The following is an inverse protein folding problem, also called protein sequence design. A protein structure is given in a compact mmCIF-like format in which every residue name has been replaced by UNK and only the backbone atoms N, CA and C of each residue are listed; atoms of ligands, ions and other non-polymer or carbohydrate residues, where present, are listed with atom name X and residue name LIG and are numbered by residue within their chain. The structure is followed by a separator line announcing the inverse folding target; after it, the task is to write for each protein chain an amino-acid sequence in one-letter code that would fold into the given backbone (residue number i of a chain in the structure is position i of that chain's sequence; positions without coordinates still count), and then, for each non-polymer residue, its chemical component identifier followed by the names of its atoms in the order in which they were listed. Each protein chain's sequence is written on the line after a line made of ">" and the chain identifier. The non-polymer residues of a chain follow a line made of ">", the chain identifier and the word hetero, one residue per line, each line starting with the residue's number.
data_IF_170324980739
#
_entry.id   IF_170324980739
#
_cell.length_a   1.000
_cell.length_b   1.000
_cell.length_c   1.000
_cell.angle_alpha   90.00
_cell.angle_beta   90.00
_cell.angle_gamma   90.00
#
_symmetry.space_group_name_H-M   'P 1'
#
loop_
_entity.id
_entity.type
_entity.pdbx_description
1 polymer ?
#
# COMPACT_ATOMS: atom_id res chain seq x y z
N UNK A 1 -35.68 -97.34 40.08
CA UNK A 1 -35.86 -96.33 39.03
C UNK A 1 -36.22 -94.90 39.35
N UNK A 2 -34.88 -93.87 38.56
CA UNK A 2 -35.15 -92.70 38.58
C UNK A 2 -35.70 -92.33 37.29
N UNK A 3 -37.29 -90.94 37.26
CA UNK A 3 -37.97 -90.39 35.90
C UNK A 3 -36.58 -89.59 35.87
N UNK A 4 -36.15 -89.83 34.31
CA UNK A 4 -35.61 -88.90 33.71
C UNK A 4 -36.44 -87.90 32.82
N UNK A 5 -36.26 -86.69 33.33
CA UNK A 5 -37.01 -85.56 33.10
C UNK A 5 -36.05 -84.77 31.71
N UNK A 6 -37.00 -84.79 31.03
CA UNK A 6 -36.88 -84.28 29.58
C UNK A 6 -36.32 -82.56 29.60
N UNK A 7 -35.35 -82.29 29.48
CA UNK A 7 -35.32 -81.20 29.37
C UNK A 7 -35.48 -79.98 27.54
N UNK A 8 -36.46 -79.17 27.86
CA UNK A 8 -36.99 -78.83 26.65
C UNK A 8 -35.92 -77.62 26.14
N UNK A 9 -35.59 -77.72 24.88
CA UNK A 9 -34.56 -76.87 24.31
C UNK A 9 -35.39 -75.41 23.86
N UNK A 10 -35.53 -74.91 23.92
CA UNK A 10 -36.10 -73.67 23.43
C UNK A 10 -34.96 -73.20 22.09
N UNK A 11 -36.05 -73.23 20.80
CA UNK A 11 -35.02 -72.70 19.77
C UNK A 11 -35.08 -71.35 19.63
N UNK A 12 -33.72 -70.95 19.19
CA UNK A 12 -33.55 -69.38 19.24
C UNK A 12 -33.00 -68.90 18.53
N UNK A 13 -33.26 -69.54 16.68
CA UNK A 13 -32.57 -69.53 15.32
C UNK A 13 -33.35 -67.79 14.99
N UNK A 14 -34.41 -67.56 15.61
CA UNK A 14 -35.18 -66.39 15.14
C UNK A 14 -34.95 -65.00 15.57
N UNK A 15 -34.46 -65.46 16.37
CA UNK A 15 -33.86 -64.41 17.51
C UNK A 15 -32.61 -64.45 17.39
N UNK A 16 -31.40 -65.20 17.21
CA UNK A 16 -30.88 -65.08 16.29
C UNK A 16 -30.22 -64.56 14.93
N UNK A 17 -30.87 -64.71 14.06
CA UNK A 17 -31.16 -64.26 12.68
C UNK A 17 -31.50 -62.66 12.67
N UNK A 18 -32.71 -62.41 13.56
CA UNK A 18 -33.03 -60.98 13.64
C UNK A 18 -31.36 -60.14 14.99
N UNK A 19 -30.88 -60.67 15.50
CA UNK A 19 -29.81 -59.82 15.58
C UNK A 19 -28.41 -59.62 14.49
N UNK A 20 -28.79 -61.11 14.10
CA UNK A 20 -27.80 -61.05 12.87
C UNK A 20 -27.56 -59.80 11.81
N UNK A 21 -29.01 -59.97 11.40
CA UNK A 21 -29.25 -58.93 10.44
C UNK A 21 -29.67 -57.00 10.99
N UNK A 22 -29.72 -56.97 12.22
CA UNK A 22 -29.35 -55.60 13.42
C UNK A 22 -28.21 -55.40 12.79
N UNK A 23 -27.61 -55.93 13.52
CA UNK A 23 -26.14 -56.09 13.20
C UNK A 23 -24.76 -56.01 11.87
N UNK A 24 -25.94 -56.36 10.78
CA UNK A 24 -25.34 -56.04 9.79
C UNK A 24 -25.87 -54.84 8.79
N UNK A 25 -26.82 -54.42 9.35
CA UNK A 25 -27.34 -53.05 9.40
C UNK A 25 -26.49 -51.94 10.34
N UNK A 26 -25.80 -52.13 11.42
CA UNK A 26 -25.42 -51.32 12.13
C UNK A 26 -23.89 -51.22 11.55
N UNK A 27 -23.31 -52.56 11.47
CA UNK A 27 -22.11 -52.03 10.85
C UNK A 27 -21.69 -51.16 9.44
N UNK A 28 -22.91 -51.94 8.66
CA UNK A 28 -22.63 -50.89 7.03
C UNK A 28 -22.83 -49.65 7.38
N UNK A 29 -23.52 -49.43 8.53
CA UNK A 29 -23.86 -47.77 9.06
C UNK A 29 -22.57 -47.17 9.39
N UNK A 30 -21.99 -47.64 10.57
CA UNK A 30 -20.94 -47.46 11.05
C UNK A 30 -19.53 -47.34 10.16
N UNK A 31 -19.31 -48.13 9.25
CA UNK A 31 -18.70 -48.07 8.35
C UNK A 31 -18.62 -47.06 7.34
N UNK A 32 -19.77 -46.51 7.04
CA UNK A 32 -19.88 -45.26 5.97
C UNK A 32 -19.94 -44.21 6.61
N UNK A 33 -19.94 -43.87 8.29
CA UNK A 33 -19.62 -43.29 8.95
C UNK A 33 -18.33 -42.78 9.03
N UNK A 34 -17.67 -43.77 9.51
CA UNK A 34 -15.94 -43.97 9.56
C UNK A 34 -15.46 -43.40 8.33
N UNK A 35 -15.80 -43.89 6.99
CA UNK A 35 -15.14 -43.65 5.56
C UNK A 35 -15.01 -41.51 5.29
N UNK A 36 -16.91 -41.33 5.75
CA UNK A 36 -17.23 -39.75 5.12
C UNK A 36 -16.24 -39.35 6.64
N UNK A 37 -15.86 -39.27 7.81
CA UNK A 37 -14.93 -38.85 8.95
C UNK A 37 -13.41 -38.79 8.39
N UNK A 38 -13.02 -40.28 7.83
CA UNK A 38 -11.50 -40.65 7.19
C UNK A 38 -11.69 -39.14 5.84
N UNK A 39 -12.56 -38.96 5.25
CA UNK A 39 -12.15 -37.82 4.14
C UNK A 39 -12.27 -36.82 4.65
N UNK A 40 -12.74 -36.18 5.71
CA UNK A 40 -13.12 -35.03 6.17
C UNK A 40 -11.80 -34.35 6.95
N UNK A 41 -11.10 -35.89 7.80
CA UNK A 41 -9.65 -35.83 8.23
C UNK A 41 -8.78 -35.36 7.43
N UNK A 42 -8.54 -36.31 6.10
CA UNK A 42 -7.30 -36.31 5.22
C UNK A 42 -7.59 -34.88 4.68
N UNK A 43 -8.34 -34.16 4.26
CA UNK A 43 -8.90 -32.80 3.41
C UNK A 43 -7.92 -31.98 4.72
N UNK A 44 -8.19 -32.04 5.69
CA UNK A 44 -7.62 -30.93 7.22
C UNK A 44 -6.27 -31.41 6.60
N UNK A 45 -5.44 -32.71 6.82
CA UNK A 45 -4.32 -32.78 6.98
C UNK A 45 -3.54 -32.06 5.52
N UNK A 46 -4.12 -32.31 4.65
CA UNK A 46 -3.44 -32.06 3.43
C UNK A 46 -3.88 -30.58 3.17
N UNK A 47 -4.38 -30.18 3.42
CA UNK A 47 -4.43 -28.27 3.65
C UNK A 47 -3.45 -28.16 4.42
N UNK A 48 -3.20 -28.19 5.43
CA UNK A 48 -2.14 -28.23 6.28
C UNK A 48 -0.66 -28.51 6.31
N UNK A 49 -0.88 -29.38 5.31
CA UNK A 49 0.45 -29.85 4.48
C UNK A 49 1.07 -29.12 3.35
N UNK A 50 0.25 -28.73 3.17
CA UNK A 50 0.03 -27.51 1.39
C UNK A 50 0.86 -26.25 2.51
N UNK A 51 -0.02 -25.36 3.20
CA UNK A 51 0.37 -24.73 4.07
C UNK A 51 1.62 -24.63 4.59
N UNK A 52 1.82 -25.30 5.18
CA UNK A 52 3.82 -26.24 5.47
C UNK A 52 4.42 -26.20 4.33
N UNK A 53 4.21 -26.62 3.68
CA UNK A 53 4.83 -26.87 1.92
C UNK A 53 5.01 -25.03 1.29
N UNK A 54 3.96 -24.04 1.26
CA UNK A 54 4.06 -22.97 1.17
C UNK A 54 4.90 -21.89 2.03
N UNK A 55 4.92 -22.32 3.17
CA UNK A 55 5.96 -21.41 4.11
C UNK A 55 7.23 -22.13 3.97
N UNK A 56 7.47 -23.22 3.66
CA UNK A 56 8.88 -23.64 3.29
C UNK A 56 10.08 -23.03 1.94
N UNK A 57 8.98 -22.28 0.63
CA UNK A 57 8.72 -21.88 -0.14
C UNK A 57 9.10 -20.66 0.24
N UNK A 58 8.51 -19.73 0.38
CA UNK A 58 8.68 -18.51 0.93
C UNK A 58 10.39 -18.16 1.66
N UNK A 59 10.21 -19.35 2.42
CA UNK A 59 11.49 -19.12 3.42
C UNK A 59 12.76 -19.53 2.38
N UNK A 60 12.44 -20.43 1.37
CA UNK A 60 13.66 -20.95 0.24
C UNK A 60 13.79 -19.54 -0.79
N UNK A 61 12.46 -19.10 -1.13
CA UNK A 61 12.82 -17.49 -1.90
C UNK A 61 13.70 -16.75 -1.03
N UNK A 62 12.76 -16.10 0.26
CA UNK A 62 13.56 -15.38 0.93
C UNK A 62 15.41 -15.17 1.31
N UNK A 63 15.46 -16.42 1.59
CA UNK A 63 17.14 -17.13 1.34
C UNK A 63 17.75 -16.62 0.46
N UNK A 64 17.42 -17.09 -0.51
CA UNK A 64 17.95 -16.50 -1.85
C UNK A 64 18.20 -15.29 -2.44
N UNK A 65 16.87 -14.50 -2.42
CA UNK A 65 17.13 -13.28 -2.28
C UNK A 65 18.63 -12.52 -1.31
N UNK A 66 18.45 -12.69 0.05
CA UNK A 66 19.21 -12.40 1.19
C UNK A 66 21.16 -12.75 0.52
N UNK A 67 21.35 -14.16 0.35
CA UNK A 67 22.32 -14.68 -0.16
C UNK A 67 23.00 -14.39 -1.36
N UNK A 68 21.98 -13.58 -2.33
CA UNK A 68 22.17 -13.52 -3.87
C UNK A 68 23.63 -12.81 -3.86
N UNK A 69 24.98 -13.12 -4.65
CA UNK A 69 25.82 -12.52 -4.55
C UNK A 69 25.41 -11.03 -6.19
N UNK A 70 25.50 -10.30 -5.22
CA UNK A 70 25.66 -8.55 -6.80
C UNK A 70 26.38 -9.02 -7.17
N UNK A 71 26.28 -9.26 -8.24
CA UNK A 71 27.24 -8.85 -9.24
C UNK A 71 27.54 -7.23 -9.76
N UNK A 72 28.22 -6.84 -8.77
CA UNK A 72 28.73 -5.09 -9.14
C UNK A 72 28.98 -5.33 -10.14
N UNK A 73 28.75 -3.95 -11.27
CA UNK A 73 29.05 -3.94 -12.47
C UNK A 73 29.88 -2.87 -12.57
N UNK A 74 30.91 -3.32 -12.99
CA UNK A 74 32.34 -2.46 -13.10
C UNK A 74 32.25 -1.40 -13.98
N UNK A 75 31.72 -0.46 -13.20
CA UNK A 75 31.70 0.73 -13.64
C UNK A 75 33.03 1.60 -14.60
N UNK A 76 33.41 1.55 -16.11
CA UNK A 76 34.34 1.93 -16.71
C UNK A 76 34.65 3.53 -16.44
N UNK A 77 35.34 4.21 -15.43
CA UNK A 77 34.87 5.12 -15.69
C UNK A 77 36.25 5.63 -16.48
N UNK A 78 35.41 6.47 -17.80
CA UNK A 78 36.11 6.86 -18.74
C UNK A 78 36.51 8.07 -18.44
N UNK A 79 37.72 8.65 -18.10
CA UNK A 79 38.19 9.79 -17.82
C UNK A 79 38.56 10.37 -18.96
N UNK A 80 37.89 11.85 -18.97
CA UNK A 80 37.83 12.56 -19.90
C UNK A 80 39.41 13.29 -20.58
N UNK A 81 39.54 13.38 -21.58
CA UNK A 81 40.93 14.06 -21.89
C UNK A 81 40.82 15.53 -21.67
N UNK A 82 41.96 15.97 -21.01
CA UNK A 82 41.80 17.39 -20.93
C UNK A 82 42.04 18.23 -21.76
N UNK A 83 41.38 18.87 -22.47
CA UNK A 83 41.48 19.88 -23.34
C UNK A 83 42.09 21.47 -22.89
N UNK A 84 43.63 21.40 -23.17
CA UNK A 84 44.31 22.57 -22.59
C UNK A 84 43.32 23.75 -23.13
N UNK A 85 43.04 24.66 -22.07
CA UNK A 85 41.92 26.10 -22.81
C UNK A 85 43.55 26.92 -22.57
N UNK A 86 43.83 28.03 -24.03
CA UNK A 86 44.85 28.49 -23.41
C UNK A 86 44.62 29.92 -22.85
N UNK A 87 45.60 30.07 -21.84
CA UNK A 87 45.67 31.04 -21.19
C UNK A 87 45.72 32.76 -21.50
N UNK A 88 44.69 33.20 -21.01
CA UNK A 88 44.67 35.07 -21.96
C UNK A 88 45.29 35.51 -20.29
N UNK A 89 46.31 36.10 -20.67
CA UNK A 89 47.20 37.23 -19.75
C UNK A 89 46.41 38.28 -20.27
N UNK A 90 46.08 38.80 -18.69
CA UNK A 90 45.27 40.34 -18.88
C UNK A 90 45.64 40.96 -17.39
N UNK A 91 46.69 41.33 -17.16
CA UNK A 91 46.71 42.91 -16.54
C UNK A 91 46.48 42.93 -14.66
N UNK A 92 47.73 43.41 -14.21
CA UNK A 92 47.65 43.64 -12.47
C UNK A 92 46.88 44.44 -12.22
N UNK A 93 46.07 44.90 -11.20
CA UNK A 93 45.96 46.32 -10.67
C UNK A 93 46.00 46.30 -8.80
N UNK A 94 46.68 46.53 -8.40
CA UNK A 94 46.69 46.66 -6.85
C UNK A 94 46.07 47.62 -5.97
N UNK A 95 45.14 47.18 -5.34
CA UNK A 95 44.65 47.98 -4.52
C UNK A 95 44.24 47.17 -3.07
N UNK A 96 45.37 47.84 -2.29
CA UNK A 96 45.83 47.46 -0.71
C UNK A 96 44.83 46.92 0.40
N UNK A 97 44.58 45.73 0.98
CA UNK A 97 44.56 45.18 2.17
C UNK A 97 43.34 46.08 2.92
N UNK A 98 42.37 45.12 3.52
CA UNK A 98 41.97 45.25 5.15
C UNK A 98 41.70 43.94 5.63
N UNK A 99 42.75 43.79 6.51
CA UNK A 99 42.53 42.37 7.61
C UNK A 99 41.06 42.82 8.64
N UNK A 100 40.39 41.63 9.43
CA UNK A 100 41.02 41.01 10.09
C UNK A 100 40.25 40.32 10.58
N UNK A 101 40.90 38.56 10.83
CA UNK A 101 40.04 37.86 11.79
C UNK A 101 38.93 37.02 11.47
N UNK A 102 39.02 36.08 11.44
CA UNK A 102 38.17 34.53 11.11
C UNK A 102 38.09 34.25 13.46
N UNK A 103 36.74 34.51 13.41
CA UNK A 103 36.27 34.28 15.06
C UNK A 103 34.85 33.67 15.05
N UNK A 104 35.74 31.96 15.48
CA UNK A 104 34.36 31.16 15.72
C UNK A 104 33.44 31.41 16.69
N UNK A 105 32.22 31.48 16.06
CA UNK A 105 30.74 31.78 17.42
C UNK A 105 29.78 30.64 16.64
N UNK A 106 29.55 29.73 17.50
CA UNK A 106 28.20 28.82 17.45
C UNK A 106 26.99 29.77 17.13
N UNK A 107 25.97 30.27 16.16
CA UNK A 107 25.05 30.56 15.66
C UNK A 107 23.71 29.68 16.47
N UNK A 108 23.59 29.49 17.66
CA UNK A 108 22.58 29.27 17.97
C UNK A 108 20.91 30.10 17.18
N UNK A 109 20.01 29.38 16.61
CA UNK A 109 19.07 29.42 16.05
C UNK A 109 17.98 29.77 16.58
N UNK A 110 17.38 30.71 16.55
CA UNK A 110 16.55 31.25 17.45
C UNK A 110 15.34 31.50 16.88
N UNK A 111 14.62 30.37 16.87
CA UNK A 111 13.25 30.16 16.01
C UNK A 111 12.34 31.19 16.75
N UNK A 112 11.50 31.03 15.68
CA UNK A 112 10.02 31.57 16.55
C UNK A 112 9.39 31.00 17.93
N UNK A 113 9.27 31.99 18.77
CA UNK A 113 8.71 31.49 20.19
C UNK A 113 6.82 31.15 19.58
N UNK A 114 6.41 29.98 19.37
CA UNK A 114 4.86 29.79 19.90
C UNK A 114 4.60 29.80 21.26
N UNK A 115 3.84 31.01 21.75
CA UNK A 115 3.32 31.02 22.96
C UNK A 115 2.34 30.08 22.48
N UNK A 116 2.08 28.93 23.10
CA UNK A 116 1.14 27.99 23.59
C UNK A 116 -0.30 28.80 24.53
N UNK A 117 -1.44 28.74 23.50
CA UNK A 117 -2.45 29.13 24.42
C UNK A 117 -3.59 27.71 24.36
N UNK A 118 -3.44 26.77 24.73
CA UNK A 118 -4.92 26.00 24.34
C UNK A 118 -5.41 26.73 25.42
N UNK A 119 -7.17 27.07 24.63
CA UNK A 119 -8.23 27.17 25.58
C UNK A 119 -9.24 26.59 24.32
N UNK A 120 -10.00 25.46 25.30
CA UNK A 120 -10.82 24.62 24.83
C UNK A 120 -12.50 25.76 25.03
N UNK A 121 -13.38 25.68 23.96
CA UNK A 121 -14.48 26.58 23.45
C UNK A 121 -15.81 26.17 24.72
N UNK A 122 -15.88 26.60 25.99
CA UNK A 122 -17.13 27.01 26.35
C UNK A 122 -16.73 27.88 27.62
N UNK A 123 -17.10 29.46 27.36
CA UNK A 123 -17.90 30.05 28.38
C UNK A 123 -18.68 31.37 28.28
N UNK A 124 -20.30 31.17 27.90
CA UNK A 124 -20.38 32.20 28.02
C UNK A 124 -19.79 33.49 28.98
N UNK A 125 -20.10 34.65 28.60
CA UNK A 125 -20.02 35.81 29.47
C UNK A 125 -20.36 37.07 28.73
N UNK A 126 -21.54 38.15 28.98
CA UNK A 126 -21.82 39.27 28.72
C UNK A 126 -21.05 40.74 28.88
N UNK A 127 -20.33 41.23 27.82
CA UNK A 127 -20.05 42.56 28.15
C UNK A 127 -19.95 43.22 27.15
N UNK A 128 -20.32 44.66 27.22
CA UNK A 128 -20.18 45.32 25.22
C UNK A 128 -18.89 46.20 25.93
N UNK A 129 -18.15 46.05 24.76
CA UNK A 129 -17.28 46.99 24.23
C UNK A 129 -16.94 46.63 22.83
N UNK A 130 -17.53 47.86 21.64
CA UNK A 130 -16.84 47.52 19.98
C UNK A 130 -15.86 48.03 20.21
N UNK A 131 -14.89 46.94 20.10
CA UNK A 131 -13.84 47.14 19.45
C UNK A 131 -14.36 46.87 18.07
N UNK A 132 -13.84 47.10 16.84
CA UNK A 132 -14.50 47.14 15.15
C UNK A 132 -12.93 45.98 15.41
N UNK A 133 -13.10 44.42 15.46
CA UNK A 133 -12.04 43.50 15.02
C UNK A 133 -12.45 43.49 13.25
N UNK A 134 -11.36 43.88 12.88
CA UNK A 134 -11.42 43.98 11.83
C UNK A 134 -11.45 42.41 11.38
N UNK A 135 -12.19 41.62 10.50
CA UNK A 135 -12.29 40.08 10.28
C UNK A 135 -11.18 39.46 9.98
N UNK A 136 -10.54 38.53 11.17
CA UNK A 136 -9.80 37.64 11.26
C UNK A 136 -9.93 37.20 10.01
N UNK A 137 -8.47 37.53 8.84
CA UNK A 137 -8.09 36.91 7.60
C UNK A 137 -7.86 35.57 7.66
N UNK A 138 -8.80 34.51 8.05
CA UNK A 138 -8.64 33.40 8.51
C UNK A 138 -7.67 32.43 6.55
N UNK A 139 -6.69 32.15 6.37
CA UNK A 139 -6.10 32.14 5.17
C UNK A 139 -6.33 30.30 5.58
N UNK A 140 -7.04 29.92 5.07
CA UNK A 140 -7.64 28.38 4.89
C UNK A 140 -6.31 27.93 3.69
N UNK A 141 -5.86 26.83 4.20
CA UNK A 141 -5.24 25.75 3.02
C UNK A 141 -6.14 24.59 2.69
N UNK A 142 -6.50 24.84 1.62
CA UNK A 142 -7.91 24.12 1.12
C UNK A 142 -7.46 22.75 -0.25
N UNK A 143 -8.01 21.69 -0.39
CA UNK A 143 -7.76 20.90 -1.56
C UNK A 143 -9.29 20.96 -1.90
N UNK A 144 -9.17 21.15 -3.14
CA UNK A 144 -10.41 20.83 -4.48
C UNK A 144 -9.90 19.55 -5.01
N UNK A 145 -11.18 18.56 -5.40
CA UNK A 145 -10.65 17.39 -6.00
C UNK A 145 -11.72 17.53 -7.37
N UNK A 146 -11.53 17.02 -8.58
CA UNK A 146 -12.02 16.86 -9.71
C UNK A 146 -11.57 15.30 -9.99
N UNK A 147 -13.23 14.60 -10.72
CA UNK A 147 -12.96 13.16 -10.62
C UNK A 147 -13.73 12.89 -11.96
N UNK A 148 -12.60 12.54 -13.08
CA UNK A 148 -13.20 12.01 -14.55
C UNK A 148 -13.26 10.29 -14.18
N UNK A 149 -14.10 10.25 -15.06
CA UNK A 149 -14.91 8.24 -14.98
C UNK A 149 -14.49 7.69 -16.01
N UNK A 150 -13.70 6.66 -16.70
CA UNK A 150 -13.44 6.23 -17.54
C UNK A 150 -13.88 4.73 -18.05
N UNK A 151 -14.19 4.61 -18.35
CA UNK A 151 -15.36 3.47 -18.61
C UNK A 151 -14.75 2.15 -19.60
N UNK A 152 -13.84 3.22 -20.11
CA UNK A 152 -12.35 2.18 -21.22
C UNK A 152 -11.56 1.36 -20.17
N UNK A 153 -10.98 1.86 -18.84
CA UNK A 153 -9.94 1.50 -18.01
C UNK A 153 -10.62 0.43 -17.21
N UNK A 154 -12.25 -0.29 -17.69
CA UNK A 154 -13.21 -1.19 -16.83
C UNK A 154 -12.18 -2.23 -16.87
N UNK A 155 -11.36 -2.52 -18.32
CA UNK A 155 -11.09 -3.79 -18.56
C UNK A 155 -9.44 -3.96 -17.56
N UNK A 156 -8.88 -2.98 -17.24
CA UNK A 156 -7.31 -2.67 -17.12
C UNK A 156 -7.69 -3.21 -15.72
N UNK A 157 -6.77 -3.51 -14.55
CA UNK A 157 -6.32 -3.23 -13.31
C UNK A 157 -6.80 -2.34 -12.76
N UNK A 158 -6.79 -0.40 -13.57
CA UNK A 158 -7.01 0.53 -12.90
C UNK A 158 -8.37 0.83 -12.49
N UNK A 159 -8.75 1.85 -12.15
CA UNK A 159 -10.09 2.22 -11.53
C UNK A 159 -10.08 3.14 -12.90
N UNK A 160 -11.69 3.01 -13.03
CA UNK A 160 -12.41 4.28 -13.62
C UNK A 160 -12.17 5.28 -13.56
N UNK A 161 -12.42 5.67 -12.02
CA UNK A 161 -12.26 7.35 -11.49
C UNK A 161 -10.90 8.00 -11.59
N UNK A 162 -10.50 8.95 -12.03
CA UNK A 162 -9.04 9.65 -12.04
C UNK A 162 -9.60 11.17 -11.84
N UNK A 163 -8.58 10.92 -10.65
CA UNK A 163 -9.24 12.20 -9.43
C UNK A 163 -7.69 12.90 -9.91
N UNK A 164 -8.27 14.09 -9.73
CA UNK A 164 -7.33 15.60 -10.03
C UNK A 164 -7.60 16.66 -8.55
N UNK A 165 -6.45 16.65 -8.28
CA UNK A 165 -6.42 17.61 -6.58
C UNK A 165 -5.45 19.20 -6.84
N UNK A 166 -6.19 19.87 -6.58
CA UNK A 166 -5.68 21.12 -6.33
C UNK A 166 -5.61 21.49 -5.38
N UNK A 167 -4.07 21.97 -4.61
CA UNK A 167 -4.00 22.70 -3.55
C UNK A 167 -3.82 24.00 -3.85
N UNK A 168 -4.50 24.89 -2.62
CA UNK A 168 -4.78 26.09 -2.54
C UNK A 168 -4.23 26.70 -1.43
N UNK A 169 -3.17 27.75 -1.11
CA UNK A 169 -2.78 28.23 -0.02
C UNK A 169 -3.51 29.25 0.86
N UNK A 170 -4.55 29.62 -0.38
CA UNK A 170 -5.76 30.53 0.39
C UNK A 170 -6.86 30.95 -0.17
N UNK A 171 -7.89 30.93 0.33
CA UNK A 171 -9.42 31.33 -0.26
C UNK A 171 -9.82 32.27 -1.44
N UNK A 172 -8.07 33.18 -1.48
CA UNK A 172 -8.45 34.32 -2.10
C UNK A 172 -7.62 33.85 -3.88
N UNK A 173 -6.74 33.15 -3.59
CA UNK A 173 -5.84 32.66 -4.74
C UNK A 173 -6.69 31.82 -5.99
N UNK A 174 -6.56 32.35 -7.26
CA UNK A 174 -7.53 32.00 -8.20
C UNK A 174 -6.78 30.67 -8.66
N UNK A 175 -5.01 30.49 -8.48
CA UNK A 175 -3.99 29.39 -8.93
C UNK A 175 -3.61 28.90 -7.74
N UNK A 176 -3.70 27.22 -7.72
CA UNK A 176 -3.25 26.46 -6.69
C UNK A 176 -1.86 26.70 -7.05
N UNK A 177 -0.78 25.95 -5.73
CA UNK A 177 -0.10 25.78 -5.27
C UNK A 177 0.67 24.46 -5.84
N UNK A 178 -0.32 23.40 -5.52
CA UNK A 178 0.24 22.56 -5.94
C UNK A 178 -0.98 21.57 -6.83
N UNK A 179 -0.37 20.79 -7.92
CA UNK A 179 -2.18 19.85 -8.82
C UNK A 179 -0.93 18.71 -8.71
N UNK A 180 -1.94 17.69 -8.69
CA UNK A 180 -1.36 16.59 -8.48
C UNK A 180 -2.65 15.45 -9.05
N UNK A 181 -2.40 14.60 -9.84
CA UNK A 181 -3.17 13.67 -10.92
C UNK A 181 -3.19 12.28 -10.44
N UNK A 182 -4.07 11.46 -9.60
CA UNK A 182 -3.78 10.06 -9.20
C UNK A 182 -5.21 8.88 -9.96
N UNK A 183 -5.20 7.80 -9.75
CA UNK A 183 -5.88 6.73 -9.79
C UNK A 183 -6.11 5.61 -8.79
N UNK A 184 -6.33 4.73 -8.57
CA UNK A 184 -6.19 3.48 -8.00
C UNK A 184 -5.96 1.56 -8.85
N UNK A 185 -5.24 1.60 -8.83
CA UNK A 185 -4.74 0.34 -9.17
C UNK A 185 -5.40 -0.78 -8.38
N UNK A 186 -6.05 -1.76 -8.51
CA UNK A 186 -6.64 -3.13 -7.82
C UNK A 186 -6.16 -4.46 -8.66
N UNK A 187 -5.20 -5.25 -7.78
CA UNK A 187 -4.98 -6.24 -7.91
C UNK A 187 -6.20 -7.23 -7.87
N UNK A 188 -5.93 -8.35 -8.63
CA UNK A 188 -7.19 -9.44 -8.58
C UNK A 188 -6.89 -9.88 -7.00
N UNK A 189 -8.26 -9.90 -6.01
CA UNK A 189 -8.20 -10.22 -4.90
C UNK A 189 -7.92 -9.48 -3.93
N UNK A 190 -7.59 -8.08 -4.12
CA UNK A 190 -7.51 -6.99 -3.16
C UNK A 190 -8.60 -6.31 -3.22
N UNK A 191 -8.79 -5.41 -1.90
CA UNK A 191 -9.74 -5.01 -1.68
C UNK A 191 -9.36 -3.43 -1.37
N UNK A 192 -8.71 -2.98 -1.17
CA UNK A 192 -7.72 -1.53 -0.85
C UNK A 192 -7.43 -1.55 -2.71
N UNK A 193 -6.98 -0.94 -3.41
CA UNK A 193 -6.68 -0.73 -4.41
C UNK A 193 -5.17 0.55 -3.88
N UNK A 194 -4.33 0.26 -4.52
CA UNK A 194 -3.20 0.72 -4.49
C UNK A 194 -3.08 2.67 -5.57
N UNK A 195 -2.63 3.27 -4.76
CA UNK A 195 -2.79 4.74 -5.44
C UNK A 195 -1.94 4.74 -5.52
N UNK A 196 -1.52 5.82 -7.44
CA UNK A 196 -0.91 5.68 -8.26
C UNK A 196 -0.94 6.74 -8.65
N UNK A 197 -0.11 7.60 -8.42
CA UNK A 197 0.44 9.06 -8.98
C UNK A 197 0.27 8.98 -10.50
N UNK A 198 -0.15 10.11 -11.04
CA UNK A 198 0.08 10.36 -12.95
C UNK A 198 0.56 11.48 -13.28
N UNK A 199 0.46 12.11 -12.91
CA UNK A 199 1.38 13.56 -12.92
C UNK A 199 1.24 14.54 -11.83
N UNK A 200 2.04 15.19 -11.47
CA UNK A 200 1.57 16.49 -10.84
C UNK A 200 2.85 17.73 -11.12
N UNK A 201 2.45 18.96 -10.88
CA UNK A 201 2.57 20.06 -11.10
C UNK A 201 2.36 21.25 -9.58
N UNK A 202 3.82 21.90 -9.85
CA UNK A 202 4.14 22.25 -8.81
C UNK A 202 4.21 24.11 -9.34
N UNK A 203 2.61 24.93 -8.64
CA UNK A 203 2.59 26.42 -9.25
C UNK A 203 2.93 26.50 -10.71
N UNK A 204 3.76 27.37 -11.56
CA UNK A 204 4.19 27.82 -12.78
C UNK A 204 4.54 26.86 -13.24
N UNK A 205 5.02 25.61 -12.98
CA UNK A 205 6.44 24.84 -13.41
C UNK A 205 5.89 24.11 -14.50
N UNK A 206 6.44 23.28 -15.01
CA UNK A 206 6.47 22.13 -16.73
C UNK A 206 5.44 21.36 -15.66
N UNK A 207 4.80 20.57 -16.27
CA UNK A 207 4.22 19.59 -15.40
C UNK A 207 5.15 17.95 -15.62
N UNK A 208 4.95 17.59 -14.82
CA UNK A 208 5.94 15.75 -13.91
C UNK A 208 5.43 15.55 -14.30
N UNK A 209 5.56 14.48 -15.51
CA UNK A 209 4.93 13.04 -15.87
C UNK A 209 5.45 12.06 -14.71
N UNK A 210 4.92 10.91 -14.04
CA UNK A 210 5.11 10.29 -13.12
C UNK A 210 4.99 8.62 -13.43
N UNK A 211 4.85 8.57 -14.77
CA UNK A 211 4.16 7.46 -15.35
C UNK A 211 5.54 7.04 -15.61
N UNK A 212 6.40 5.78 -15.22
CA UNK A 212 7.52 4.90 -15.73
C UNK A 212 7.30 3.47 -15.84
N UNK A 213 8.62 2.85 -16.56
CA UNK A 213 8.07 1.67 -16.54
C UNK A 213 8.14 0.90 -15.79
N UNK A 214 8.82 0.93 -14.82
CA UNK A 214 9.11 0.27 -13.12
C UNK A 214 7.74 0.09 -12.23
N UNK A 215 6.93 2.02 -12.41
CA UNK A 215 5.76 1.81 -11.63
C UNK A 215 4.97 0.36 -12.35
N UNK A 216 4.94 0.80 -13.47
CA UNK A 216 4.08 -0.24 -14.26
C UNK A 216 4.46 -1.91 -14.40
N UNK A 217 5.68 -2.07 -14.15
CA UNK A 217 5.60 -3.47 -13.24
C UNK A 217 5.55 -3.66 -12.17
N UNK A 218 5.35 -3.39 -11.60
CA UNK A 218 5.08 -3.62 -9.93
C UNK A 218 3.92 -3.35 -9.75
N UNK A 219 3.12 -2.77 -10.45
CA UNK A 219 1.45 -2.98 -10.31
C UNK A 219 1.12 -4.02 -11.31
N UNK A 220 1.90 -4.73 -12.10
CA UNK A 220 1.13 -5.39 -12.83
C UNK A 220 0.11 -4.99 -13.87
N UNK A 221 0.31 -3.67 -14.86
CA UNK A 221 -0.77 -3.13 -15.50
C UNK A 221 0.41 -2.27 -16.65
N UNK A 222 -0.36 -1.98 -18.06
CA UNK A 222 0.60 -1.98 -18.88
C UNK A 222 0.61 -0.44 -18.66
N UNK A 223 1.54 -0.25 -19.01
CA UNK A 223 2.60 1.28 -18.83
C UNK A 223 1.27 2.31 -20.37
N UNK A 224 1.03 1.70 -21.33
CA UNK A 224 -0.18 2.70 -22.60
C UNK A 224 -1.18 2.62 -21.26
N UNK A 225 -1.64 2.14 -20.18
CA UNK A 225 -3.00 2.57 -19.96
C UNK A 225 -3.02 3.43 -18.90
N UNK A 226 -1.66 3.28 -17.98
CA UNK A 226 -1.07 4.25 -17.19
C UNK A 226 -0.84 5.68 -18.12
N UNK A 227 0.02 5.83 -19.18
CA UNK A 227 -0.45 6.70 -19.88
C UNK A 227 -1.46 7.26 -20.38
N UNK A 228 -2.48 6.47 -20.92
CA UNK A 228 -4.27 6.56 -21.15
C UNK A 228 -4.71 7.30 -20.02
N UNK A 229 -4.82 7.10 -18.85
CA UNK A 229 -5.09 7.68 -17.58
C UNK A 229 -4.74 8.59 -17.04
N UNK A 230 -3.46 8.96 -17.51
CA UNK A 230 -2.97 10.17 -17.50
C UNK A 230 -3.41 11.59 -18.29
N UNK A 231 -3.87 10.56 -19.50
CA UNK A 231 -4.64 11.82 -20.62
C UNK A 231 -5.61 12.44 -19.83
N UNK A 232 -6.30 12.12 -19.21
CA UNK A 232 -8.03 12.40 -18.51
C UNK A 232 -7.77 13.33 -16.85
N UNK A 233 -5.90 13.59 -17.06
CA UNK A 233 -5.61 14.70 -15.64
C UNK A 233 -6.08 15.86 -16.23
N UNK A 234 -6.21 16.49 -15.48
CA UNK A 234 -7.15 18.25 -15.73
C UNK A 234 -6.09 19.16 -14.74
N UNK A 235 -4.68 18.72 -15.36
CA UNK A 235 -3.90 19.48 -14.82
C UNK A 235 -3.45 21.07 -15.42
N UNK A 236 -3.80 22.24 -15.13
CA UNK A 236 -3.89 23.29 -15.85
C UNK A 236 -2.60 24.37 -16.18
#
# INVERSE_FOLDING_TARGET
>A
MSKIESYTTHNFDAVNDHIKQISKRESARTFAYRLKSFSRIFIYIAAAALIFAFVLLVIGWFYRILYAPFKEKEIEIVRPEVVEKQVVQVVEVPVLTQTSEITDSSMSYRGPKFNDDSSDPFSSIENNNQIPQKPVKVVKTYTQFQTVTRDDMIATNIDSQIITGYEYSSSETDFPEIQFCYTYVRETGDRYGKRVDLMRKKGNSAVDNLVTTEMAQELNVSRAALRRAATSCQIK
#
